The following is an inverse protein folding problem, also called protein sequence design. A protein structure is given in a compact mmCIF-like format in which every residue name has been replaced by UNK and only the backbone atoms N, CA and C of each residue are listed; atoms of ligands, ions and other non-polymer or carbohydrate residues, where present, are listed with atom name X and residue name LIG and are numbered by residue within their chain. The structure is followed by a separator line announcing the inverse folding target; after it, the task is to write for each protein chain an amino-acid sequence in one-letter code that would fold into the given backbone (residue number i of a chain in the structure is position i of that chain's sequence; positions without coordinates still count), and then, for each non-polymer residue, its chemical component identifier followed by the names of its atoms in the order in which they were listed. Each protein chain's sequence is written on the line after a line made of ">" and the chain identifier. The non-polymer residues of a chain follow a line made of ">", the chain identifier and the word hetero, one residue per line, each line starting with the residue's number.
data_IF_690069913761
#
_entry.id   IF_690069913761
#
_cell.length_a   1.000
_cell.length_b   1.000
_cell.length_c   1.000
_cell.angle_alpha   90.00
_cell.angle_beta   90.00
_cell.angle_gamma   90.00
#
_symmetry.space_group_name_H-M   'P 1'
#
loop_
_entity.id
_entity.type
_entity.pdbx_description
1 polymer ?
#
# COMPACT_ATOMS: atom_id res chain seq x y z
N UNK A 1 -52.84 43.62 41.95
CA UNK A 1 -53.13 43.60 40.27
C UNK A 1 -54.25 42.45 40.43
N UNK A 2 -55.04 42.42 39.69
CA UNK A 2 -56.24 41.49 40.32
C UNK A 2 -56.01 40.73 38.48
N UNK A 3 -55.95 39.24 38.95
CA UNK A 3 -55.80 38.18 37.69
C UNK A 3 -57.31 38.37 37.06
N UNK A 4 -58.27 38.59 37.26
CA UNK A 4 -59.33 38.92 36.44
C UNK A 4 -59.68 39.91 35.85
N UNK A 5 -58.62 40.87 35.87
CA UNK A 5 -58.76 41.62 35.06
C UNK A 5 -57.24 41.77 33.38
N UNK A 6 -56.38 40.77 33.87
CA UNK A 6 -55.29 40.14 33.03
C UNK A 6 -56.22 39.36 31.96
N UNK A 7 -56.91 38.29 31.98
CA UNK A 7 -57.78 37.55 31.50
C UNK A 7 -59.28 37.92 30.25
N UNK A 8 -59.66 39.15 30.66
CA UNK A 8 -60.32 40.00 29.82
C UNK A 8 -59.49 40.72 29.23
N UNK A 9 -58.08 41.21 29.25
CA UNK A 9 -57.60 42.02 28.16
C UNK A 9 -57.27 41.25 27.06
N UNK A 10 -56.99 39.73 27.60
CA UNK A 10 -56.38 38.74 26.76
C UNK A 10 -57.04 38.15 25.47
N UNK A 11 -59.01 38.35 25.94
CA UNK A 11 -60.01 37.49 25.15
C UNK A 11 -60.16 38.98 24.35
N UNK A 12 -60.18 39.65 24.69
CA UNK A 12 -60.57 41.34 23.50
C UNK A 12 -59.53 41.08 22.41
N UNK A 13 -58.11 40.85 22.66
CA UNK A 13 -57.11 40.74 21.50
C UNK A 13 -56.90 39.69 20.58
N UNK A 14 -57.66 38.55 21.32
CA UNK A 14 -58.15 37.37 20.56
C UNK A 14 -59.29 37.63 19.56
N UNK A 15 -59.93 38.64 19.52
CA UNK A 15 -61.20 38.69 19.32
C UNK A 15 -61.31 39.99 17.55
N UNK A 16 -59.81 40.93 17.84
CA UNK A 16 -59.36 41.62 17.26
C UNK A 16 -58.60 41.13 15.83
N UNK A 17 -58.25 40.16 16.32
CA UNK A 17 -57.21 39.17 14.97
C UNK A 17 -57.58 38.85 14.12
N UNK A 18 -59.21 38.65 13.94
CA UNK A 18 -60.15 37.46 13.00
C UNK A 18 -60.31 38.23 11.73
N UNK A 19 -60.27 39.22 11.69
CA UNK A 19 -60.83 40.44 10.62
C UNK A 19 -59.71 40.60 9.54
N UNK A 20 -58.49 40.58 9.57
CA UNK A 20 -57.10 40.65 8.54
C UNK A 20 -58.20 39.25 7.47
N UNK A 21 -58.56 39.90 6.20
CA UNK A 21 -58.47 39.20 5.20
C UNK A 21 -57.39 38.74 4.94
N UNK A 22 -56.83 37.66 4.62
CA UNK A 22 -56.17 37.19 4.15
C UNK A 22 -55.70 37.87 2.68
N UNK A 23 -54.87 38.44 2.30
CA UNK A 23 -54.09 38.33 0.62
C UNK A 23 -53.45 37.17 0.75
N UNK A 24 -53.90 36.56 -1.03
CA UNK A 24 -53.43 35.36 -1.53
C UNK A 24 -52.43 35.52 -0.86
N UNK A 25 -51.57 34.55 -0.09
CA UNK A 25 -50.49 34.59 -0.06
C UNK A 25 -50.07 33.67 -1.38
N UNK A 26 -49.01 34.25 -2.14
CA UNK A 26 -48.09 33.98 -3.46
C UNK A 26 -47.52 32.72 -3.13
N UNK A 27 -48.30 31.56 -3.05
CA UNK A 27 -47.46 30.18 -2.86
C UNK A 27 -46.28 30.46 -3.84
N UNK A 28 -44.73 30.85 -2.84
CA UNK A 28 -43.45 31.02 -4.14
C UNK A 28 -43.33 29.60 -4.30
N UNK A 29 -43.68 29.30 -5.60
CA UNK A 29 -42.86 27.56 -5.71
C UNK A 29 -41.64 26.94 -4.55
N UNK A 30 -42.19 26.38 -4.16
CA UNK A 30 -41.13 25.55 -3.47
C UNK A 30 -39.82 25.03 -3.87
N UNK A 31 -38.88 25.54 -3.52
CA UNK A 31 -37.51 25.37 -4.27
C UNK A 31 -37.53 24.08 -4.82
N UNK A 32 -37.39 23.27 -5.92
CA UNK A 32 -37.28 22.16 -6.61
C UNK A 32 -36.22 21.91 -5.65
N UNK A 33 -35.84 20.73 -4.71
CA UNK A 33 -34.75 20.07 -4.18
C UNK A 33 -33.70 20.07 -5.52
N UNK A 34 -32.71 20.78 -5.40
CA UNK A 34 -31.17 20.54 -6.02
C UNK A 34 -30.90 19.61 -5.57
N UNK A 35 -30.69 18.67 -6.49
CA UNK A 35 -29.92 17.45 -5.95
C UNK A 35 -28.40 18.13 -6.49
N UNK A 36 -27.98 18.55 -5.26
CA UNK A 36 -26.53 18.44 -4.97
C UNK A 36 -25.63 17.89 -5.71
N UNK A 37 -25.64 16.22 -5.43
CA UNK A 37 -25.10 15.39 -6.20
C UNK A 37 -25.98 14.46 -6.98
N UNK A 38 -25.60 14.01 -8.06
CA UNK A 38 -26.38 12.96 -8.96
C UNK A 38 -25.28 11.95 -9.05
N UNK A 39 -25.95 10.57 -8.58
CA UNK A 39 -25.47 9.39 -8.27
C UNK A 39 -24.76 9.00 -10.04
N UNK A 40 -23.93 8.59 -10.24
CA UNK A 40 -23.13 7.99 -11.32
C UNK A 40 -22.52 6.15 -11.21
N UNK A 41 -23.92 5.38 -11.47
CA UNK A 41 -23.63 4.07 -10.82
C UNK A 41 -22.94 3.30 -12.22
N UNK A 42 -22.95 4.31 -13.86
CA UNK A 42 -22.23 3.09 -14.53
C UNK A 42 -20.76 3.04 -14.26
N UNK A 43 -20.10 3.18 -13.31
CA UNK A 43 -18.77 2.68 -12.95
C UNK A 43 -18.40 2.03 -11.79
N UNK A 44 -19.69 1.45 -10.65
CA UNK A 44 -20.00 1.37 -10.18
C UNK A 44 -20.10 1.93 -8.82
N UNK A 45 -20.26 1.17 -7.43
CA UNK A 45 -21.12 1.87 -6.21
C UNK A 45 -19.93 2.95 -5.51
N UNK A 46 -20.59 4.29 -5.63
CA UNK A 46 -19.92 5.16 -4.88
C UNK A 46 -19.28 6.60 -5.56
N UNK A 47 -19.87 6.45 -6.82
CA UNK A 47 -19.29 6.91 -7.66
C UNK A 47 -20.76 8.38 -8.26
N UNK A 48 -20.45 10.08 -8.19
CA UNK A 48 -21.13 10.30 -8.30
C UNK A 48 -20.72 11.65 -9.23
N UNK A 49 -21.77 11.89 -10.01
CA UNK A 49 -21.11 13.15 -11.13
C UNK A 49 -20.30 14.83 -10.59
N UNK A 50 -19.32 14.53 -11.28
CA UNK A 50 -19.05 15.95 -10.36
C UNK A 50 -19.71 16.98 -11.39
N UNK A 51 -20.61 18.37 -10.45
CA UNK A 51 -21.23 18.89 -10.96
C UNK A 51 -20.82 19.93 -12.63
N UNK A 52 -21.95 19.85 -13.52
CA UNK A 52 -21.34 20.61 -14.00
C UNK A 52 -20.61 19.77 -15.54
N UNK A 53 -20.21 18.73 -15.51
CA UNK A 53 -19.44 17.76 -15.89
C UNK A 53 -20.07 16.31 -16.16
N UNK A 54 -19.53 15.83 -17.22
CA UNK A 54 -20.09 14.29 -16.96
C UNK A 54 -18.99 13.33 -16.78
N UNK A 55 -17.96 13.52 -15.64
CA UNK A 55 -17.03 12.86 -15.17
C UNK A 55 -18.00 12.50 -14.01
N UNK A 56 -17.71 11.24 -13.48
CA UNK A 56 -17.85 10.62 -12.34
C UNK A 56 -16.41 11.05 -11.38
N UNK A 57 -16.73 10.95 -10.09
CA UNK A 57 -15.77 11.12 -9.03
C UNK A 57 -16.23 10.15 -7.78
N UNK A 58 -15.20 9.18 -7.61
CA UNK A 58 -15.12 8.52 -6.29
C UNK A 58 -14.22 8.61 -5.80
N UNK A 59 -14.57 8.92 -4.17
CA UNK A 59 -13.48 9.40 -3.34
C UNK A 59 -13.49 8.17 -2.19
N UNK A 60 -12.86 7.42 -1.73
CA UNK A 60 -12.40 6.61 -0.71
C UNK A 60 -11.16 6.36 0.13
N UNK A 61 -11.04 5.44 0.84
CA UNK A 61 -9.38 5.46 1.85
C UNK A 61 -9.58 4.86 2.73
N UNK A 62 -8.51 4.97 3.88
CA UNK A 62 -9.21 4.33 5.10
C UNK A 62 -7.92 4.85 5.82
N UNK A 63 -8.73 5.05 7.38
CA UNK A 63 -7.81 5.41 8.45
C UNK A 63 -6.93 3.61 9.15
N UNK A 64 -5.76 4.13 9.23
CA UNK A 64 -4.99 2.82 9.90
C UNK A 64 -4.20 3.69 10.96
N UNK A 65 -4.25 2.32 12.19
CA UNK A 65 -3.21 2.77 13.35
C UNK A 65 -2.59 1.31 13.32
N UNK A 66 -1.37 1.42 13.51
CA UNK A 66 -0.79 0.16 13.60
C UNK A 66 0.40 0.11 14.87
N UNK A 67 0.67 -0.86 15.85
CA UNK A 67 1.71 -1.09 16.99
C UNK A 67 2.33 -2.39 16.72
N UNK A 68 3.87 -2.24 16.48
CA UNK A 68 4.24 -3.21 16.64
C UNK A 68 5.41 -3.66 17.66
N UNK A 69 5.48 -4.86 17.93
CA UNK A 69 6.94 -4.78 19.07
C UNK A 69 7.37 -6.79 19.22
N UNK A 70 9.23 -6.17 19.85
CA UNK A 70 9.77 -7.26 19.47
C UNK A 70 10.62 -6.64 18.32
N UNK A 71 11.61 -7.43 17.67
CA UNK A 71 12.22 -7.17 16.97
C UNK A 71 11.74 -6.65 15.50
N UNK A 72 12.23 -5.85 14.84
CA UNK A 72 12.46 -5.42 13.23
C UNK A 72 12.58 -6.92 12.68
N UNK A 73 11.39 -7.38 11.86
CA UNK A 73 11.73 -8.86 11.14
C UNK A 73 12.33 -8.35 9.67
N UNK A 74 12.75 -6.97 9.01
CA UNK A 74 13.35 -6.49 8.45
C UNK A 74 14.67 -7.09 8.41
N UNK A 75 15.13 -5.96 9.55
CA UNK A 75 16.93 -6.02 9.58
C UNK A 75 17.57 -6.14 11.40
N UNK A 76 16.42 -7.53 11.73
CA UNK A 76 16.75 -7.36 13.18
C UNK A 76 16.91 -6.80 14.35
N UNK A 77 17.04 -5.45 14.06
CA UNK A 77 17.11 -4.60 15.31
C UNK A 77 16.19 -4.51 15.99
N UNK A 78 15.94 -3.30 17.10
CA UNK A 78 15.07 -3.90 17.78
C UNK A 78 14.30 -2.43 17.88
N UNK A 79 13.09 -2.77 18.28
CA UNK A 79 11.78 -2.40 17.91
C UNK A 79 12.10 -0.73 19.52
N UNK A 80 12.40 0.10 19.13
CA UNK A 80 12.70 1.35 20.42
C UNK A 80 13.64 2.61 19.82
N UNK A 81 14.17 3.37 20.41
CA UNK A 81 14.90 4.60 20.37
C UNK A 81 15.69 4.79 21.37
N UNK A 82 17.11 5.50 21.05
CA UNK A 82 17.91 5.71 21.86
C UNK A 82 17.60 6.78 22.74
N UNK A 83 17.67 6.57 23.41
CA UNK A 83 17.51 7.38 25.23
C UNK A 83 18.56 8.09 25.13
N UNK A 84 19.16 9.69 25.82
CA UNK A 84 19.91 10.26 26.04
C UNK A 84 20.19 9.84 27.71
N UNK A 85 20.95 9.28 28.48
CA UNK A 85 21.11 9.06 29.96
C UNK A 85 22.11 9.91 31.04
N UNK A 86 22.90 10.63 29.84
CA UNK A 86 24.00 11.22 30.74
C UNK A 86 24.83 11.65 29.10
N UNK A 87 26.47 12.29 29.88
CA UNK A 87 27.50 12.78 28.90
C UNK A 87 28.44 11.63 29.82
N UNK A 88 29.58 11.47 29.11
CA UNK A 88 30.69 11.21 28.92
C UNK A 88 32.24 12.20 30.14
N UNK A 89 32.32 11.85 30.51
CA UNK A 89 34.02 12.72 30.89
C UNK A 89 34.68 13.57 29.58
N UNK A 90 34.31 13.03 28.35
CA UNK A 90 34.81 13.66 27.49
C UNK A 90 33.51 14.20 26.80
N UNK A 91 32.47 14.82 27.17
CA UNK A 91 31.33 15.48 26.73
C UNK A 91 30.53 14.63 25.56
N UNK A 92 30.91 13.24 25.39
CA UNK A 92 29.74 12.76 24.22
C UNK A 92 28.73 12.14 25.37
N UNK A 93 27.87 12.08 23.97
CA UNK A 93 26.33 11.30 24.37
C UNK A 93 26.50 9.96 24.87
N UNK A 94 25.95 9.66 26.20
CA UNK A 94 26.05 8.54 26.78
C UNK A 94 24.37 7.97 26.22
N UNK A 95 24.07 7.25 25.44
CA UNK A 95 22.22 6.49 25.02
C UNK A 95 22.27 4.94 25.43
N UNK A 96 21.51 5.40 25.58
CA UNK A 96 20.62 3.55 25.97
C UNK A 96 19.46 3.39 25.65
N UNK A 97 19.61 2.52 24.54
CA UNK A 97 18.63 1.75 23.80
C UNK A 97 17.12 0.92 24.53
N UNK A 98 16.11 1.69 24.35
CA UNK A 98 15.14 1.30 25.11
C UNK A 98 14.13 0.46 24.40
N UNK A 99 13.90 -0.59 24.74
CA UNK A 99 12.62 -1.62 23.83
C UNK A 99 11.33 -0.70 24.30
N UNK A 100 10.08 -0.45 23.30
CA UNK A 100 9.16 -0.18 23.18
C UNK A 100 8.21 -0.34 21.98
N UNK A 101 6.79 0.36 21.94
CA UNK A 101 5.96 -0.14 20.52
C UNK A 101 6.00 0.80 19.76
N UNK A 102 6.89 0.06 18.18
CA UNK A 102 6.35 0.90 17.51
C UNK A 102 4.85 1.00 16.78
N UNK A 103 5.02 2.27 16.83
CA UNK A 103 3.67 3.08 16.28
C UNK A 103 3.30 3.49 15.04
N UNK A 104 2.25 3.80 14.57
CA UNK A 104 2.16 4.26 12.87
C UNK A 104 0.62 4.61 12.92
N UNK A 105 0.29 5.91 13.14
CA UNK A 105 -0.94 6.20 12.53
C UNK A 105 -0.85 6.21 10.69
N UNK A 106 -1.80 6.19 9.82
CA UNK A 106 -1.77 6.13 8.48
C UNK A 106 -3.27 7.09 8.19
N UNK A 107 -3.54 7.66 7.36
CA UNK A 107 -4.69 8.17 6.62
C UNK A 107 -4.24 8.10 4.83
N UNK A 108 -4.75 7.63 4.34
CA UNK A 108 -4.79 7.12 2.83
C UNK A 108 -6.18 7.34 2.23
N UNK A 109 -5.69 8.28 1.17
CA UNK A 109 -6.84 9.49 0.68
C UNK A 109 -7.05 8.50 -1.23
N UNK A 110 -7.99 8.22 -1.90
CA UNK A 110 -7.77 7.21 -3.10
C UNK A 110 -8.98 8.51 -3.61
N UNK A 111 -8.85 9.02 -4.93
CA UNK A 111 -9.53 9.54 -5.39
C UNK A 111 -9.74 8.65 -7.25
N UNK A 112 -10.80 8.21 -7.53
CA UNK A 112 -11.16 7.92 -8.85
C UNK A 112 -12.20 8.99 -9.55
N UNK A 113 -11.48 9.22 -10.91
CA UNK A 113 -12.48 9.99 -11.83
C UNK A 113 -12.78 8.51 -13.17
N UNK A 114 -13.91 8.64 -13.84
CA UNK A 114 -14.19 8.00 -14.83
C UNK A 114 -15.38 8.88 -15.86
N UNK A 115 -15.17 8.51 -17.34
CA UNK A 115 -15.92 9.35 -18.31
C UNK A 115 -16.20 8.40 -19.60
N UNK A 116 -16.98 8.19 -19.88
CA UNK A 116 -17.30 7.75 -20.84
C UNK A 116 -16.13 8.34 -22.27
N UNK A 117 -15.55 7.81 -23.44
CA UNK A 117 -14.98 8.83 -24.53
C UNK A 117 -15.68 7.74 -25.56
N UNK A 118 -15.13 8.52 -26.81
CA UNK A 118 -15.29 7.34 -28.17
C UNK A 118 -13.81 5.97 -28.36
N UNK A 119 -13.05 6.27 -27.85
CA UNK A 119 -12.01 5.47 -27.50
C UNK A 119 -12.46 4.43 -26.27
N UNK A 120 -13.74 4.40 -25.48
CA UNK A 120 -13.80 3.92 -24.15
C UNK A 120 -13.98 4.85 -23.02
N UNK A 121 -13.78 3.74 -21.59
CA UNK A 121 -13.43 4.35 -20.78
C UNK A 121 -12.51 5.08 -20.29
N UNK A 122 -12.29 6.27 -20.05
CA UNK A 122 -10.61 7.11 -19.82
C UNK A 122 -11.27 7.22 -18.13
N UNK A 123 -10.39 6.98 -17.42
CA UNK A 123 -10.19 6.47 -15.66
C UNK A 123 -8.92 7.51 -15.31
N UNK A 124 -9.09 8.11 -13.82
CA UNK A 124 -7.92 8.36 -13.66
C UNK A 124 -8.15 7.59 -11.98
N UNK A 125 -6.77 7.26 -11.41
CA UNK A 125 -6.60 6.84 -10.14
C UNK A 125 -5.25 7.46 -9.52
N UNK A 126 -5.57 8.26 -8.51
CA UNK A 126 -4.51 8.63 -7.35
C UNK A 126 -4.71 8.36 -5.98
N UNK A 127 -3.75 7.97 -5.24
CA UNK A 127 -3.33 7.51 -3.36
C UNK A 127 -2.54 8.40 -3.11
N UNK A 128 -3.25 9.12 -1.92
CA UNK A 128 -1.95 9.46 -1.18
C UNK A 128 -2.06 9.10 0.16
N UNK A 129 -0.69 8.88 0.62
CA UNK A 129 -0.92 8.84 2.17
C UNK A 129 0.16 9.67 3.21
N UNK A 130 -0.70 9.55 4.22
CA UNK A 130 0.13 10.84 5.17
C UNK A 130 0.19 9.70 6.16
N UNK A 131 1.57 9.95 6.99
CA UNK A 131 1.86 8.85 8.06
C UNK A 131 2.46 9.80 9.33
N UNK A 132 2.07 9.59 10.61
CA UNK A 132 2.54 9.75 11.93
C UNK A 132 3.30 8.41 12.42
N UNK A 133 4.55 8.31 12.73
CA UNK A 133 5.40 7.55 13.32
C UNK A 133 6.02 7.93 14.34
N UNK A 134 5.68 6.95 15.59
CA UNK A 134 6.39 7.71 16.46
C UNK A 134 6.76 8.62 17.60
N UNK A 135 5.68 9.56 17.48
CA UNK A 135 5.52 10.75 18.32
C UNK A 135 5.95 11.64 16.49
N UNK A 136 6.32 11.67 15.49
CA UNK A 136 7.05 12.35 14.55
C UNK A 136 6.32 12.35 13.26
N UNK A 137 5.94 13.38 12.55
CA UNK A 137 5.23 13.44 11.00
C UNK A 137 6.26 12.52 10.55
N UNK A 138 6.12 11.01 9.60
CA UNK A 138 6.41 10.26 8.83
C UNK A 138 6.92 10.49 6.99
N UNK A 139 6.77 11.58 6.68
CA UNK A 139 6.57 12.04 5.36
C UNK A 139 5.14 11.85 4.68
N UNK A 140 4.79 12.53 3.55
CA UNK A 140 3.34 12.28 2.81
C UNK A 140 4.00 11.67 1.27
N UNK A 141 3.29 10.69 0.90
CA UNK A 141 3.68 10.43 -0.15
C UNK A 141 2.48 10.03 -1.48
N UNK A 142 2.72 10.11 -2.41
CA UNK A 142 1.83 9.87 -3.95
C UNK A 142 2.20 8.46 -3.82
N UNK A 143 1.37 7.50 -3.65
CA UNK A 143 1.38 6.38 -4.19
C UNK A 143 1.30 5.73 -5.82
N UNK A 144 -0.03 6.51 -6.00
CA UNK A 144 -0.59 6.03 -7.34
C UNK A 144 -1.11 7.77 -7.63
N UNK A 145 -0.26 7.95 -8.89
CA UNK A 145 -1.20 9.15 -9.74
C UNK A 145 -0.91 8.27 -11.22
N UNK A 146 -2.28 7.81 -11.60
CA UNK A 146 -2.49 7.71 -13.30
C UNK A 146 -3.26 8.03 -14.04
N UNK A 147 -3.71 7.94 -15.69
CA UNK A 147 -4.30 7.80 -16.08
C UNK A 147 -4.51 6.44 -16.89
N UNK A 148 -5.69 5.95 -17.50
CA UNK A 148 -6.36 4.46 -18.01
C UNK A 148 -7.37 5.24 -18.87
N UNK A 149 -6.59 4.29 -20.17
CA UNK A 149 -7.30 3.79 -21.68
C UNK A 149 -7.85 2.89 -21.89
N UNK A 150 -8.81 2.07 -21.72
CA UNK A 150 -8.95 0.46 -22.07
C UNK A 150 -7.82 -0.25 -21.44
N UNK A 151 -6.45 -1.11 -22.29
CA UNK A 151 -5.72 -1.25 -21.88
C UNK A 151 -4.71 -0.50 -21.60
N UNK A 152 -4.26 0.25 -22.00
CA UNK A 152 -2.96 1.36 -22.29
C UNK A 152 -3.34 2.57 -20.71
N UNK A 153 -2.21 2.39 -19.65
CA UNK A 153 -1.56 3.00 -18.49
C UNK A 153 -0.62 3.61 -19.07
N UNK A 154 -0.87 4.88 -17.94
CA UNK A 154 0.23 5.80 -17.99
C UNK A 154 0.17 6.66 -17.16
N UNK A 155 1.66 6.91 -15.78
CA UNK A 155 1.36 7.53 -14.63
C UNK A 155 2.61 6.92 -13.79
N UNK A 156 1.98 7.45 -12.56
CA UNK A 156 2.90 6.45 -11.41
C UNK A 156 1.90 4.97 -10.78
N UNK A 157 2.60 3.98 -11.28
CA UNK A 157 2.13 3.32 -10.43
C UNK A 157 2.78 2.20 -9.72
N UNK A 158 2.66 0.75 -9.63
CA UNK A 158 3.15 -0.50 -9.28
C UNK A 158 4.08 -1.06 -10.28
N UNK A 159 5.41 -1.44 -10.47
CA UNK A 159 5.16 -2.17 -11.57
C UNK A 159 4.73 -3.38 -12.03
N UNK A 160 4.62 -3.35 -13.66
CA UNK A 160 4.20 -4.74 -13.89
C UNK A 160 4.73 -5.79 -13.75
N UNK A 161 5.94 -5.80 -13.16
CA UNK A 161 6.42 -6.95 -12.41
C UNK A 161 5.98 -7.65 -11.25
N UNK A 162 5.57 -6.38 -10.50
CA UNK A 162 4.02 -6.85 -9.27
C UNK A 162 3.17 -7.51 -9.75
N UNK A 163 2.08 -5.96 -10.31
CA UNK A 163 0.46 -6.30 -10.56
C UNK A 163 0.61 -7.14 -11.91
N UNK A 164 1.37 -8.15 -12.18
CA UNK A 164 0.54 -9.42 -13.12
C UNK A 164 0.78 -10.42 -12.00
N UNK A 165 2.10 -10.83 -11.35
CA UNK A 165 1.99 -11.83 -10.50
C UNK A 165 1.13 -11.50 -9.23
N UNK A 166 0.73 -10.28 -8.67
CA UNK A 166 0.03 -9.98 -7.22
C UNK A 166 0.61 -9.88 -6.43
N UNK A 167 0.15 -9.73 -5.02
CA UNK A 167 0.87 -9.23 -4.06
C UNK A 167 0.89 -10.75 -3.31
N UNK A 168 1.95 -10.49 -2.38
CA UNK A 168 2.73 -12.15 -2.23
C UNK A 168 2.12 -12.53 -0.44
N UNK A 169 0.76 -12.67 -1.10
CA UNK A 169 -0.80 -12.53 0.26
C UNK A 169 -1.20 -11.39 0.91
N UNK A 170 -2.08 -11.97 2.08
CA UNK A 170 -2.44 -10.62 3.17
C UNK A 170 -1.96 -10.38 4.53
N UNK A 171 -0.76 -10.64 4.40
CA UNK A 171 0.17 -10.41 5.62
C UNK A 171 0.71 -8.85 5.69
N UNK A 172 0.87 -8.55 7.04
CA UNK A 172 1.36 -6.87 7.10
C UNK A 172 3.08 -7.03 6.77
N UNK A 173 3.30 -8.08 7.00
CA UNK A 173 4.97 -8.15 6.70
C UNK A 173 5.20 -9.32 5.79
N UNK A 174 4.76 -9.08 4.39
CA UNK A 174 4.86 -9.96 3.11
C UNK A 174 6.20 -10.07 2.74
N UNK A 175 6.63 -8.67 2.59
CA UNK A 175 8.17 -8.81 1.74
C UNK A 175 9.33 -8.73 2.50
N UNK A 176 9.34 -8.79 3.66
CA UNK A 176 10.76 -9.33 4.37
C UNK A 176 11.48 -10.06 3.50
N UNK A 177 11.34 -11.04 2.11
CA UNK A 177 11.92 -11.35 1.70
C UNK A 177 11.35 -10.89 0.50
N UNK A 178 12.28 -9.63 -0.28
CA UNK A 178 11.63 -8.98 -1.81
C UNK A 178 11.64 -9.62 -2.76
N UNK A 179 10.89 -9.32 -3.65
CA UNK A 179 9.75 -9.50 -4.79
C UNK A 179 10.27 -8.44 -5.85
N UNK A 180 10.57 -7.65 -5.71
CA UNK A 180 11.26 -6.62 -6.84
C UNK A 180 10.56 -5.21 -5.96
N UNK A 181 10.91 -4.17 -6.53
CA UNK A 181 10.74 -2.45 -5.93
C UNK A 181 9.18 -2.47 -6.74
N UNK A 182 8.43 -1.40 -5.74
CA UNK A 182 7.07 -1.18 -6.34
C UNK A 182 6.71 -0.14 -6.99
N UNK A 183 7.05 0.91 -6.93
CA UNK A 183 6.88 2.61 -7.41
C UNK A 183 7.72 2.55 -8.59
N UNK A 184 7.04 2.75 -9.82
CA UNK A 184 7.92 3.14 -11.12
C UNK A 184 6.49 4.06 -11.90
N UNK A 185 7.37 5.12 -12.55
CA UNK A 185 6.61 5.57 -13.84
C UNK A 185 6.39 4.48 -14.86
N UNK A 186 5.28 4.58 -15.71
CA UNK A 186 5.51 3.36 -16.22
C UNK A 186 4.53 4.01 -17.52
N UNK A 187 4.27 3.29 -18.61
CA UNK A 187 3.68 3.26 -19.94
C UNK A 187 3.50 1.87 -20.03
N UNK A 188 1.74 0.97 -20.16
CA UNK A 188 1.93 -0.56 -20.13
C UNK A 188 0.32 -0.31 -21.00
N UNK A 189 0.45 -1.21 -21.39
CA UNK A 189 -0.71 -1.97 -22.26
C UNK A 189 -1.11 -3.50 -21.93
N UNK A 190 -2.25 -3.61 -21.28
CA UNK A 190 -2.51 -4.91 -21.17
C UNK A 190 -4.11 -5.46 -21.93
N UNK A 191 -3.24 -6.25 -22.86
CA UNK A 191 -4.48 -7.00 -23.58
C UNK A 191 -4.99 -7.79 -22.41
N UNK A 192 -6.67 -8.01 -22.76
CA UNK A 192 -7.49 -9.15 -21.95
C UNK A 192 -8.33 -9.77 -22.81
N UNK A 193 -8.27 -10.50 -22.45
CA UNK A 193 -8.70 -12.16 -23.45
C UNK A 193 -9.77 -12.44 -22.87
N UNK A 194 -11.46 -12.69 -23.73
CA UNK A 194 -12.64 -13.29 -22.69
C UNK A 194 -12.76 -14.65 -22.39
N UNK A 195 -11.21 -15.07 -22.28
CA UNK A 195 -11.41 -16.21 -21.54
C UNK A 195 -10.12 -16.92 -20.17
N UNK A 196 -10.51 -15.10 -19.74
CA UNK A 196 -9.67 -15.22 -18.46
C UNK A 196 -7.95 -14.94 -18.39
N UNK A 197 -7.50 -15.17 -19.88
CA UNK A 197 -6.16 -14.97 -20.29
C UNK A 197 -5.94 -13.51 -20.53
N UNK A 198 -4.67 -12.99 -19.97
CA UNK A 198 -4.14 -11.34 -20.37
C UNK A 198 -2.73 -11.27 -20.58
N UNK A 199 -2.04 -10.49 -21.32
CA UNK A 199 -0.97 -10.22 -21.47
C UNK A 199 -0.52 -8.54 -21.49
N UNK A 200 0.43 -8.57 -20.31
CA UNK A 200 0.83 -7.09 -20.26
C UNK A 200 2.55 -6.59 -21.07
N UNK A 201 2.87 -5.73 -21.23
CA UNK A 201 4.00 -5.01 -21.53
C UNK A 201 4.21 -3.76 -20.70
N UNK A 202 5.35 -3.22 -20.47
CA UNK A 202 5.41 -1.97 -19.67
C UNK A 202 7.19 -1.37 -19.57
N UNK A 203 7.01 -0.41 -20.18
CA UNK A 203 8.29 0.74 -20.33
C UNK A 203 8.40 1.30 -19.07
N UNK A 204 9.05 1.16 -18.18
CA UNK A 204 9.17 1.56 -16.64
C UNK A 204 10.55 2.55 -16.59
N UNK A 205 10.25 3.79 -15.36
CA UNK A 205 11.41 4.16 -15.14
C UNK A 205 11.97 3.58 -13.98
N UNK A 206 11.78 2.50 -13.30
CA UNK A 206 12.26 2.78 -11.92
C UNK A 206 11.88 3.81 -10.79
N UNK A 207 12.16 3.12 -9.89
CA UNK A 207 12.81 3.88 -9.01
C UNK A 207 13.55 3.49 -7.32
N UNK A 208 13.14 4.27 -6.13
CA UNK A 208 14.23 3.98 -5.28
C UNK A 208 15.53 4.41 -5.64
N UNK A 209 16.44 3.97 -4.15
CA UNK A 209 17.85 4.83 -4.25
C UNK A 209 17.97 4.09 -2.85
N UNK A 210 19.35 3.46 -3.31
CA UNK A 210 20.23 2.89 -2.30
C UNK A 210 21.55 3.35 -1.78
N UNK A 211 21.89 3.26 -0.57
CA UNK A 211 23.39 3.36 -0.07
C UNK A 211 24.06 1.98 -0.44
N UNK A 212 24.79 1.74 -1.35
CA UNK A 212 25.75 0.66 -0.90
C UNK A 212 26.21 0.73 0.34
N UNK A 213 26.03 -0.01 1.24
CA UNK A 213 26.65 -0.62 2.37
C UNK A 213 27.71 -1.44 2.31
N UNK A 214 28.98 -0.95 2.05
CA UNK A 214 30.00 -2.28 2.21
C UNK A 214 29.97 -3.24 3.31
N UNK A 215 30.09 -4.11 2.91
CA UNK A 215 30.27 -5.92 3.85
C UNK A 215 30.88 -5.67 5.05
N UNK A 216 31.76 -4.23 5.18
CA UNK A 216 31.74 -4.02 6.51
C UNK A 216 31.33 -3.35 7.65
N UNK A 217 29.69 -3.07 6.58
CA UNK A 217 28.95 -1.48 7.86
C UNK A 217 29.18 -0.06 7.67
N UNK A 218 30.47 -0.23 6.69
CA UNK A 218 31.10 1.31 6.28
C UNK A 218 30.14 1.40 5.05
N UNK A 219 29.00 2.50 4.93
CA UNK A 219 28.75 2.87 3.45
C UNK A 219 30.55 3.07 3.08
N UNK A 220 30.38 2.58 1.45
CA UNK A 220 31.72 2.54 0.90
C UNK A 220 31.45 4.09 0.55
N UNK A 221 32.08 4.72 1.02
CA UNK A 221 32.76 6.01 0.43
C UNK A 221 33.98 5.49 -0.41
N UNK A 222 33.40 5.56 -1.86
CA UNK A 222 34.16 5.86 -2.74
C UNK A 222 35.52 6.75 -2.50
N UNK A 223 36.71 6.34 -2.27
CA UNK A 223 37.99 7.78 -2.31
C UNK A 223 38.36 8.22 -3.61
N UNK A 224 37.50 9.56 -3.65
CA UNK A 224 38.07 9.89 -5.13
C UNK A 224 38.53 11.00 -4.68
N UNK A 225 39.73 11.33 -5.12
CA UNK A 225 41.01 12.63 -4.51
C UNK A 225 40.95 12.89 -3.50
N UNK A 226 41.32 12.04 -2.31
CA UNK A 226 41.41 11.67 -0.86
C UNK A 226 40.00 12.00 -0.56
N UNK A 227 38.65 12.36 -0.77
CA UNK A 227 37.57 12.84 -0.53
C UNK A 227 36.52 11.39 -0.44
N UNK A 228 36.04 11.27 0.78
CA UNK A 228 34.92 9.99 0.80
C UNK A 228 33.87 10.71 -0.01
N UNK A 229 33.43 9.79 -1.16
CA UNK A 229 32.14 9.93 -2.08
C UNK A 229 31.45 8.53 -1.87
N UNK A 230 30.11 8.97 -1.16
CA UNK A 230 28.99 8.08 -1.17
C UNK A 230 28.49 7.28 -2.21
N UNK A 231 28.50 6.65 -3.10
CA UNK A 231 27.96 5.82 -3.82
C UNK A 231 26.49 5.34 -3.68
N UNK A 232 25.45 6.46 -4.15
CA UNK A 232 24.15 5.79 -4.17
C UNK A 232 23.93 5.10 -5.47
N UNK A 233 23.33 3.69 -5.17
CA UNK A 233 22.63 3.21 -6.31
C UNK A 233 21.12 3.60 -7.24
N UNK A 234 21.04 3.80 -7.66
CA UNK A 234 19.52 4.16 -8.64
C UNK A 234 18.60 3.38 -9.11
N UNK A 235 17.71 2.78 -8.62
CA UNK A 235 16.98 2.11 -9.66
C UNK A 235 16.58 2.64 -10.97
N UNK A 236 16.09 3.74 -10.72
CA UNK A 236 16.11 5.27 -11.73
C UNK A 236 16.69 4.70 -13.35
N UNK A 237 16.21 4.36 -14.33
CA UNK A 237 16.87 4.66 -15.60
C UNK A 237 17.81 5.94 -15.75
N UNK A 238 19.26 5.53 -15.75
CA UNK A 238 20.02 6.52 -16.14
C UNK A 238 20.43 6.80 -17.96
N UNK A 239 19.79 6.36 -18.73
CA UNK A 239 19.89 6.63 -20.11
C UNK A 239 18.06 6.90 -20.93
N UNK A 240 18.37 6.72 -21.90
CA UNK A 240 16.85 6.92 -22.76
C UNK A 240 16.30 5.59 -23.03
N UNK A 241 16.96 4.18 -22.70
CA UNK A 241 16.49 2.85 -22.39
C UNK A 241 15.78 2.84 -21.61
N UNK A 242 14.12 2.18 -21.44
CA UNK A 242 13.37 1.87 -19.97
C UNK A 242 13.82 0.72 -19.48
N UNK A 243 13.85 0.57 -18.25
CA UNK A 243 13.38 -1.06 -17.43
C UNK A 243 11.94 -1.81 -18.71
N UNK A 244 11.79 -2.66 -18.94
CA UNK A 244 10.96 -3.01 -20.05
C UNK A 244 10.22 -4.68 -18.95
N UNK A 245 9.33 -4.81 -19.00
CA UNK A 245 8.62 -5.45 -18.25
C UNK A 245 7.26 -6.53 -18.97
N UNK A 246 7.42 -7.53 -19.17
CA UNK A 246 6.55 -8.13 -19.99
C UNK A 246 5.97 -9.66 -19.50
N UNK A 247 4.50 -9.98 -19.05
CA UNK A 247 3.67 -10.80 -18.05
C UNK A 247 2.51 -11.47 -18.84
N UNK A 248 2.22 -12.34 -18.54
CA UNK A 248 0.99 -13.18 -18.94
C UNK A 248 0.46 -13.76 -17.58
N UNK A 249 -1.08 -13.77 -17.36
CA UNK A 249 -1.72 -13.88 -16.36
C UNK A 249 -3.20 -15.09 -17.24
N UNK A 250 -3.37 -16.31 -16.81
CA UNK A 250 -4.25 -16.93 -17.24
C UNK A 250 -4.97 -17.15 -15.72
N UNK A 251 -6.44 -16.94 -15.28
CA UNK A 251 -7.31 -17.15 -14.70
C UNK A 251 -8.21 -17.43 -14.64
N UNK A 252 -9.21 -18.64 -13.49
CA UNK A 252 -10.19 -19.19 -13.66
C UNK A 252 -10.62 -19.69 -12.48
N UNK A 253 -11.54 -20.15 -12.36
CA UNK A 253 -12.49 -20.36 -10.83
C UNK A 253 -11.54 -21.40 -10.04
N UNK A 254 -11.01 -21.58 -10.58
CA UNK A 254 -10.01 -22.78 -9.94
C UNK A 254 -8.93 -22.04 -9.19
N UNK A 255 -8.65 -20.77 -9.81
CA UNK A 255 -7.40 -20.15 -9.28
C UNK A 255 -6.84 -19.38 -10.72
N UNK A 256 -5.53 -19.37 -10.25
CA UNK A 256 -4.29 -18.45 -11.45
C UNK A 256 -3.24 -19.18 -11.50
N UNK A 257 -2.58 -19.02 -12.62
CA UNK A 257 -0.95 -19.16 -13.22
C UNK A 257 -0.89 -17.41 -13.89
N UNK A 258 0.21 -17.24 -13.29
CA UNK A 258 1.26 -16.16 -13.98
C UNK A 258 2.58 -16.02 -14.02
N UNK A 259 2.86 -15.44 -15.00
CA UNK A 259 4.65 -15.31 -15.45
C UNK A 259 5.02 -13.72 -15.94
N UNK A 260 6.25 -13.51 -15.33
CA UNK A 260 6.33 -12.23 -15.73
C UNK A 260 7.84 -12.23 -15.59
N UNK A 261 8.67 -11.22 -17.03
CA UNK A 261 9.70 -11.06 -16.55
C UNK A 261 10.46 -9.82 -16.88
N UNK A 262 11.18 -9.08 -16.38
CA UNK A 262 11.75 -8.23 -16.45
C UNK A 262 13.35 -7.95 -17.13
N UNK A 263 13.45 -6.79 -17.34
CA UNK A 263 14.81 -6.20 -17.92
C UNK A 263 15.13 -4.74 -17.39
N UNK A 264 16.24 -5.14 -16.52
CA UNK A 264 16.87 -3.81 -15.60
C UNK A 264 17.77 -2.89 -16.76
N UNK A 265 17.79 -2.13 -17.35
CA UNK A 265 18.28 -1.44 -17.96
C UNK A 265 20.03 -0.93 -17.55
N UNK A 266 19.71 -0.68 -16.58
CA UNK A 266 20.76 0.01 -16.13
C UNK A 266 21.36 -1.38 -15.50
N UNK A 267 21.71 -2.63 -15.30
CA UNK A 267 22.32 -3.63 -15.01
C UNK A 267 22.80 -4.59 -16.04
N UNK A 268 21.68 -4.39 -17.28
CA UNK A 268 21.26 -5.31 -18.14
C UNK A 268 21.61 -6.05 -18.06
N UNK A 269 20.84 -6.53 -16.86
CA UNK A 269 20.02 -7.76 -16.24
C UNK A 269 19.02 -8.45 -16.49
N UNK A 270 18.35 -9.34 -16.13
CA UNK A 270 16.54 -9.46 -15.93
C UNK A 270 16.79 -10.45 -15.02
N UNK A 271 15.55 -10.23 -14.69
CA UNK A 271 14.41 -11.30 -13.53
C UNK A 271 13.30 -11.84 -14.11
N UNK A 272 12.76 -12.94 -13.05
CA UNK A 272 11.32 -13.53 -13.96
C UNK A 272 10.90 -14.30 -12.79
N UNK A 273 9.75 -14.23 -12.31
CA UNK A 273 8.66 -14.91 -11.71
C UNK A 273 7.73 -15.61 -12.31
N UNK A 274 7.21 -16.69 -11.59
CA UNK A 274 6.20 -17.73 -11.88
C UNK A 274 5.52 -17.94 -10.86
N UNK A 275 3.74 -17.36 -10.97
CA UNK A 275 3.16 -18.14 -9.45
C UNK A 275 1.69 -18.84 -9.88
N UNK A 276 1.73 -19.74 -9.27
CA UNK A 276 0.19 -20.40 -8.93
C UNK A 276 -0.43 -19.95 -7.69
N UNK A 277 -2.04 -19.41 -8.41
CA UNK A 277 -2.92 -19.51 -7.24
C UNK A 277 -3.93 -20.60 -7.27
N UNK A 278 -4.34 -21.42 -6.02
CA UNK A 278 -5.21 -22.77 -6.17
C UNK A 278 -6.32 -22.15 -5.28
N UNK A 279 -7.65 -22.27 -5.46
CA UNK A 279 -8.40 -21.89 -4.90
C UNK A 279 -9.27 -23.89 -4.43
N UNK A 280 -8.65 -24.35 -3.57
CA UNK A 280 -8.78 -25.31 -2.60
C UNK A 280 -10.44 -26.05 -2.64
N UNK A 281 -11.14 -25.44 -2.08
CA UNK A 281 -12.32 -25.24 -1.21
C UNK A 281 -12.88 -23.10 -1.26
N UNK A 282 -14.33 -23.15 -1.09
CA UNK A 282 -14.74 -21.88 -1.51
C UNK A 282 -14.11 -21.06 -0.15
N UNK A 283 -13.61 -22.22 0.76
CA UNK A 283 -12.85 -21.00 2.30
C UNK A 283 -11.23 -21.44 2.22
N UNK A 284 -10.81 -22.26 1.42
CA UNK A 284 -9.43 -22.53 1.49
C UNK A 284 -8.88 -21.78 0.28
N UNK A 285 -7.60 -21.39 -0.02
CA UNK A 285 -7.02 -20.67 -1.08
C UNK A 285 -5.34 -21.27 -0.58
N UNK A 286 -4.80 -21.75 -1.77
CA UNK A 286 -3.17 -21.42 -1.99
C UNK A 286 -2.76 -20.83 -2.93
N UNK A 287 -1.01 -20.54 -2.35
CA UNK A 287 -0.33 -20.25 -3.39
C UNK A 287 1.01 -20.01 -3.71
N UNK A 288 1.65 -20.54 -4.34
CA UNK A 288 2.69 -20.56 -4.81
C UNK A 288 3.84 -19.43 -5.45
N UNK A 289 5.11 -18.63 -5.14
CA UNK A 289 5.60 -17.91 -6.09
C UNK A 289 7.37 -18.36 -6.28
N UNK A 290 7.74 -18.32 -7.23
CA UNK A 290 9.29 -18.67 -7.77
C UNK A 290 9.68 -17.53 -7.88
N UNK A 291 11.10 -16.80 -8.09
CA UNK A 291 11.32 -16.04 -8.60
C UNK A 291 12.97 -16.53 -8.77
N UNK A 292 13.04 -15.91 -10.16
CA UNK A 292 15.02 -15.96 -9.85
C UNK A 292 15.53 -14.70 -11.44
N UNK A 293 16.89 -14.09 -10.44
CA UNK A 293 18.05 -13.08 -10.92
C UNK A 293 18.89 -13.44 -11.75
N UNK A 294 19.35 -13.13 -12.74
CA UNK A 294 20.60 -12.95 -13.63
C UNK A 294 21.55 -12.48 -13.06
N UNK A 295 21.46 -11.84 -11.42
CA UNK A 295 22.62 -11.53 -11.18
C UNK A 295 22.66 -11.26 -9.58
N UNK A 296 23.18 -12.21 -8.95
CA UNK A 296 23.17 -12.16 -7.18
C UNK A 296 23.24 -10.75 -5.90
N UNK A 297 23.70 -9.82 -6.80
CA UNK A 297 23.64 -8.66 -5.68
C UNK A 297 21.76 -8.35 -5.75
N UNK A 298 21.67 -8.29 -4.31
CA UNK A 298 20.14 -7.78 -3.88
C UNK A 298 19.72 -6.05 -4.15
N UNK A 299 19.80 -5.47 -5.72
CA UNK A 299 20.28 -4.04 -5.77
C UNK A 299 19.66 -3.96 -6.92
N UNK A 300 18.69 -4.83 -7.91
CA UNK A 300 18.25 -4.63 -9.33
C UNK A 300 16.80 -3.80 -8.78
N UNK A 301 16.15 -3.27 -9.67
CA UNK A 301 14.65 -2.65 -9.67
C UNK A 301 13.80 -4.00 -9.85
N UNK A 302 14.36 -4.92 -10.19
CA UNK A 302 13.11 -6.53 -10.13
C UNK A 302 13.80 -7.57 -9.59
N UNK A 303 14.70 -8.20 -9.67
CA UNK A 303 15.34 -9.70 -8.75
C UNK A 303 15.91 -8.92 -7.23
N UNK A 304 15.90 -8.21 -6.60
CA UNK A 304 16.07 -7.47 -5.38
C UNK A 304 16.18 -8.23 -4.04
N UNK A 305 16.20 -9.82 -4.43
CA UNK A 305 15.84 -10.93 -3.38
C UNK A 305 17.59 -11.01 -2.79
N UNK A 306 17.17 -11.89 -1.92
CA UNK A 306 19.71 -12.39 -1.95
C UNK A 306 19.78 -13.41 -2.64
N UNK A 307 20.43 -12.82 -3.49
CA UNK A 307 21.22 -14.78 -4.44
C UNK A 307 20.40 -14.82 -5.52
N UNK A 308 20.81 -15.65 -6.70
CA UNK A 308 19.83 -16.02 -7.80
C UNK A 308 18.35 -16.33 -7.67
N UNK A 309 17.96 -16.74 -6.68
CA UNK A 309 16.46 -16.79 -6.62
C UNK A 309 15.81 -16.95 -4.83
N UNK A 310 14.81 -17.08 -5.52
CA UNK A 310 13.31 -16.65 -4.30
C UNK A 310 12.50 -17.46 -4.25
N UNK A 311 11.53 -18.06 -3.08
CA UNK A 311 10.72 -18.69 -3.45
C UNK A 311 9.62 -18.17 -1.80
N UNK A 312 8.42 -17.89 -2.61
CA UNK A 312 7.55 -17.48 -1.59
C UNK A 312 5.99 -18.55 -1.36
N UNK A 313 5.26 -18.70 -0.77
CA UNK A 313 4.15 -19.61 -0.48
C UNK A 313 3.21 -19.18 0.55
N UNK A 314 2.08 -19.55 0.54
CA UNK A 314 1.05 -19.25 1.43
C UNK A 314 -0.22 -19.55 0.98
N UNK A 315 -0.87 -20.12 2.58
CA UNK A 315 -2.55 -20.24 2.66
C UNK A 315 -3.43 -19.13 3.51
N UNK A 316 -4.48 -19.39 2.67
CA UNK A 316 -5.81 -18.29 3.37
C UNK A 316 -6.82 -19.62 4.00
N UNK A 317 -7.57 -19.03 5.18
CA UNK A 317 -8.38 -19.92 5.22
C UNK A 317 -9.85 -19.22 5.60
N UNK A 318 -10.98 -19.01 5.18
CA UNK A 318 -11.76 -17.93 5.40
C UNK A 318 -12.64 -18.79 6.52
N UNK A 319 -12.58 -18.45 7.96
CA UNK A 319 -12.99 -19.25 8.89
C UNK A 319 -14.32 -19.00 8.89
N UNK A 320 -14.74 -17.39 8.86
CA UNK A 320 -16.37 -17.09 8.51
C UNK A 320 -16.75 -16.11 8.19
N UNK A 321 -17.51 -15.05 7.85
CA UNK A 321 -17.57 -13.98 7.00
C UNK A 321 -16.77 -12.55 7.69
N UNK A 322 -16.44 -12.81 9.04
CA UNK A 322 -15.70 -11.93 9.46
C UNK A 322 -14.13 -12.32 10.21
N UNK A 323 -13.80 -13.96 9.67
CA UNK A 323 -12.77 -14.31 10.59
C UNK A 323 -11.53 -14.94 9.14
N UNK A 324 -10.67 -14.23 8.78
CA UNK A 324 -9.74 -14.75 7.70
C UNK A 324 -8.38 -15.08 8.37
N UNK A 325 -7.95 -16.01 8.31
CA UNK A 325 -6.67 -16.63 8.83
C UNK A 325 -5.52 -17.00 7.65
N UNK A 326 -4.42 -16.24 7.82
CA UNK A 326 -3.63 -16.00 6.87
C UNK A 326 -2.20 -16.37 7.56
N UNK A 327 -1.31 -17.51 6.35
CA UNK A 327 -0.17 -17.70 6.65
C UNK A 327 0.75 -17.72 5.52
N UNK A 328 2.19 -17.50 5.83
CA UNK A 328 3.30 -17.32 4.99
C UNK A 328 4.69 -17.44 4.97
N UNK A 329 5.01 -18.35 4.36
CA UNK A 329 6.61 -18.44 4.00
C UNK A 329 7.17 -17.91 3.06
N UNK A 330 8.71 -17.62 3.28
CA UNK A 330 9.58 -16.85 1.85
C UNK A 330 10.83 -17.77 2.51
N UNK A 331 11.41 -17.68 1.51
CA UNK A 331 13.04 -18.28 1.60
C UNK A 331 14.03 -17.05 0.04
N UNK A 332 14.70 -16.74 0.43
CA UNK A 332 15.88 -16.52 -0.77
C UNK A 332 17.03 -17.49 -0.35
N UNK A 333 17.59 -17.40 -1.60
CA UNK A 333 19.01 -18.24 -1.69
C UNK A 333 20.39 -17.77 -0.77
N UNK A 334 20.48 -16.37 0.03
CA UNK A 334 21.17 -16.16 0.30
C UNK A 334 21.31 -16.23 2.06
N UNK A 335 20.07 -17.48 1.88
CA UNK A 335 20.35 -17.80 3.44
C UNK A 335 18.53 -17.25 4.45
N UNK A 336 18.00 -15.82 3.56
CA UNK A 336 16.73 -15.52 4.65
C UNK A 336 15.97 -16.52 4.75
N UNK A 337 15.06 -16.73 5.38
CA UNK A 337 13.61 -17.46 5.84
C UNK A 337 12.79 -16.39 6.63
N UNK A 338 11.72 -16.30 6.10
CA UNK A 338 10.67 -15.05 6.26
C UNK A 338 9.29 -16.25 6.96
N UNK A 339 8.70 -15.82 8.16
CA UNK A 339 7.61 -16.54 8.52
C UNK A 339 6.30 -15.67 9.07
N UNK A 340 5.39 -15.58 8.43
CA UNK A 340 4.45 -14.45 9.28
C UNK A 340 2.79 -15.22 9.28
N UNK A 341 1.77 -15.06 10.23
CA UNK A 341 0.68 -15.92 10.32
C UNK A 341 -0.13 -14.66 10.60
N UNK A 342 -1.51 -14.49 10.71
CA UNK A 342 -2.07 -13.19 11.03
C UNK A 342 -3.63 -13.87 11.06
N UNK A 343 -4.91 -12.69 11.63
CA UNK A 343 -5.75 -13.59 11.53
C UNK A 343 -6.80 -11.54 11.33
N UNK A 344 -7.52 -11.64 9.71
CA UNK A 344 -8.27 -10.35 9.59
C UNK A 344 -9.53 -11.25 10.11
N UNK A 345 -9.73 -10.03 11.05
CA UNK A 345 -11.04 -9.97 12.17
C UNK A 345 -12.00 -8.80 11.55
N UNK A 346 -13.14 -9.03 11.10
CA UNK A 346 -13.71 -7.96 10.88
C UNK A 346 -14.79 -7.49 11.97
N UNK A 347 -14.53 -6.63 12.55
CA UNK A 347 -15.32 -6.34 13.66
C UNK A 347 -16.57 -5.90 13.42
N UNK A 348 -16.75 -4.99 12.88
CA UNK A 348 -17.90 -4.16 12.04
C UNK A 348 -17.44 -3.86 10.53
N UNK A 349 -18.76 -3.50 9.63
CA UNK A 349 -18.50 -3.30 8.13
C UNK A 349 -17.64 -2.55 7.80
N UNK A 350 -16.57 -2.38 7.59
CA UNK A 350 -15.24 -0.96 6.80
C UNK A 350 -14.49 -0.93 8.23
N UNK A 351 -14.23 -1.98 9.52
CA UNK A 351 -13.52 -2.01 10.53
C UNK A 351 -12.94 -3.31 10.79
N UNK A 352 -11.54 -3.19 10.78
CA UNK A 352 -10.86 -4.48 10.46
C UNK A 352 -9.39 -4.37 11.76
N UNK A 353 -9.48 -5.47 12.42
CA UNK A 353 -8.38 -5.92 12.87
C UNK A 353 -7.31 -6.77 12.97
N UNK A 354 -6.00 -6.53 12.51
CA UNK A 354 -5.34 -7.77 12.32
C UNK A 354 -4.03 -7.91 13.00
N UNK A 355 -4.42 -9.04 13.96
CA UNK A 355 -2.81 -9.50 14.53
C UNK A 355 -2.13 -10.38 13.57
N UNK A 356 -0.78 -10.13 14.20
CA UNK A 356 0.13 -10.84 13.35
C UNK A 356 1.79 -10.82 14.05
N UNK A 357 1.94 -11.85 14.14
CA UNK A 357 2.94 -12.55 14.09
C UNK A 357 4.33 -12.93 13.01
N UNK A 358 5.42 -12.43 13.04
CA UNK A 358 6.33 -12.71 12.22
C UNK A 358 7.64 -13.40 12.80
N UNK A 359 8.51 -14.01 12.06
CA UNK A 359 9.76 -14.41 12.22
C UNK A 359 10.31 -14.64 11.00
N UNK A 360 11.65 -13.63 11.06
CA UNK A 360 13.04 -13.93 10.54
C UNK A 360 14.34 -14.43 10.91
N UNK A 361 14.67 -15.36 9.87
CA UNK A 361 15.77 -16.19 10.14
C UNK A 361 17.03 -15.88 9.10
N UNK A 362 18.40 -15.57 9.26
CA UNK A 362 19.51 -15.30 8.42
C UNK A 362 20.14 -16.22 8.61
N UNK A 363 21.10 -16.92 7.50
CA UNK A 363 22.40 -17.52 7.86
C UNK A 363 23.17 -16.96 8.21
N UNK A 364 24.40 -17.58 8.77
CA UNK A 364 25.50 -16.99 8.94
C UNK A 364 26.38 -15.92 7.94
N UNK A 365 26.52 -16.52 6.78
CA UNK A 365 26.74 -15.92 5.78
C UNK A 365 26.12 -14.86 4.92
N UNK A 366 24.58 -14.96 5.24
CA UNK A 366 24.42 -13.55 4.72
C UNK A 366 24.98 -12.15 4.67
N UNK A 367 25.02 -11.54 3.98
CA UNK A 367 25.59 -10.37 3.69
C UNK A 367 25.13 -9.34 4.56
N UNK A 368 23.85 -8.96 4.89
CA UNK A 368 23.37 -7.96 5.96
C UNK A 368 23.82 -8.73 7.57
N UNK A 369 24.51 -10.25 7.83
CA UNK A 369 25.09 -10.49 9.08
C UNK A 369 26.30 -10.32 9.31
N UNK A 370 27.06 -9.68 8.25
CA UNK A 370 28.93 -9.42 8.25
C UNK A 370 29.10 -8.06 8.51
N UNK A 371 28.11 -7.12 8.24
CA UNK A 371 27.94 -5.77 9.05
C UNK A 371 28.25 -6.14 10.55
N UNK A 372 28.81 -5.59 11.16
CA UNK A 372 28.99 -5.59 13.15
C UNK A 372 27.82 -5.25 13.62
N UNK A 373 26.70 -4.55 13.46
CA UNK A 373 25.85 -3.73 14.11
C UNK A 373 24.51 -5.50 13.85
N UNK A 374 24.66 -6.50 13.58
CA UNK A 374 23.27 -6.90 13.38
C UNK A 374 24.18 -8.46 14.16
N UNK A 375 23.91 -8.48 16.27
CA UNK A 375 24.01 -8.98 16.90
C UNK A 375 23.42 -10.34 16.46
N UNK A 376 22.02 -10.22 15.86
CA UNK A 376 21.21 -11.23 16.18
C UNK A 376 20.91 -12.08 15.16
N UNK A 377 21.12 -13.32 14.92
CA UNK A 377 20.67 -14.06 13.31
C UNK A 377 19.23 -14.29 13.69
N UNK A 378 18.34 -14.11 14.05
CA UNK A 378 16.98 -13.79 14.00
C UNK A 378 15.80 -12.92 14.60
N UNK A 379 14.61 -12.47 14.11
CA UNK A 379 14.07 -12.00 14.68
C UNK A 379 12.78 -12.43 14.96
N UNK A 380 11.80 -11.99 16.20
CA UNK A 380 10.57 -12.07 16.08
C UNK A 380 9.86 -11.10 16.90
N UNK A 381 9.28 -10.65 15.82
CA UNK A 381 7.95 -9.22 15.86
C UNK A 381 6.42 -9.65 15.89
N UNK A 382 5.89 -8.74 16.36
CA UNK A 382 4.49 -9.18 16.67
C UNK A 382 3.68 -7.76 16.18
N UNK A 383 2.42 -7.77 15.76
CA UNK A 383 1.96 -6.12 15.09
C UNK A 383 0.46 -6.34 14.95
N UNK A 384 0.05 -5.52 15.51
CA UNK A 384 -1.73 -5.37 15.54
C UNK A 384 -1.80 -3.99 14.71
N UNK A 385 -2.97 -4.54 13.62
CA UNK A 385 -3.14 -3.42 12.71
C UNK A 385 -4.82 -3.10 13.09
N UNK A 386 -5.09 -1.97 13.04
CA UNK A 386 -6.93 -1.48 13.31
C UNK A 386 -7.19 -0.19 12.02
N UNK A 387 -8.14 -0.77 10.96
CA UNK A 387 -7.94 -0.02 9.83
C UNK A 387 -9.73 -0.45 9.50
N UNK A 388 -10.21 1.16 9.40
CA UNK A 388 -11.44 1.33 9.13
C UNK A 388 -11.28 2.32 7.61
N UNK A 389 -11.94 1.72 6.82
CA UNK A 389 -12.03 1.77 5.31
C UNK A 389 -13.27 2.59 5.27
N UNK A 390 -13.53 3.72 4.19
CA UNK A 390 -14.51 4.00 3.66
C UNK A 390 -14.61 4.38 2.03
#
# INVERSE_FOLDING_TARGET
>A
MNIKSLLLGSAAALVAATTAQAADAIVAPEPEAVEYVRVCDAYGAGYFYIPGTETCLRISGYVRYQAAAGRDVYDASKRGYKKVVGFSDADELITEHTDTWNKTARFTLRTHTASETELGTLRTYTENRFNYTNGAQAGNSLNYAYMQLGGLRIGKDESAFHTVTGYLGDMLNDDVVLAGEYDTNLISYTFTGGNGFSATISAEQGGGEFAIVDVDGVTVAHMVDGKPVTTKFSNRIDSYMPHVVAGVKFEQAWGSVAAVAAYDSNLEEWAAKVRLDVNVTDAVSVWVQGGYASYEEAVGMYGNWGGDYAIWGGAKFKASDKATFNIQAAYEDWGKTALAANVAYQLVPGFTITPEVAYTSWKNTHPLLLSNDVANKNAFGATIRFQRSF
#
